data_IF_012329098195
#
_entry.id   IF_012329098195
#
_cell.length_a   1.000
_cell.length_b   1.000
_cell.length_c   1.000
_cell.angle_alpha   90.00
_cell.angle_beta   90.00
_cell.angle_gamma   90.00
#
_symmetry.space_group_name_H-M   'P 1'
#
loop_
_entity.id
_entity.type
_entity.pdbx_description
1 polymer ?
#
# COMPACT_ATOMS: atom_id res chain seq x y z
N UNK A 1 18.23 -8.53 -6.34
CA UNK A 1 17.61 -7.98 -5.39
C UNK A 1 16.67 -6.78 -5.34
N UNK A 2 15.33 -6.89 -5.21
CA UNK A 2 14.78 -5.19 -4.91
C UNK A 2 15.40 -4.73 -3.69
N UNK A 3 15.49 -3.62 -3.59
CA UNK A 3 16.05 -2.56 -2.26
C UNK A 3 14.63 -2.41 -1.53
N UNK A 4 15.18 -2.46 -0.13
CA UNK A 4 14.14 -2.91 1.19
C UNK A 4 12.63 -2.08 1.15
N UNK A 5 12.93 -0.63 0.93
CA UNK A 5 12.41 0.56 0.65
C UNK A 5 11.10 0.77 -0.77
N UNK A 6 11.90 -0.28 -2.24
CA UNK A 6 11.21 -0.12 -3.23
C UNK A 6 10.33 -1.72 -2.72
N UNK A 7 10.65 -2.70 -2.05
CA UNK A 7 10.02 -3.63 -2.14
C UNK A 7 8.68 -3.04 -1.40
N UNK A 8 8.70 -2.70 -0.47
CA UNK A 8 7.39 -1.64 0.49
C UNK A 8 6.64 -1.25 -0.48
N UNK A 9 7.19 -0.30 -1.27
CA UNK A 9 6.23 1.03 -2.02
C UNK A 9 5.35 -0.10 -2.87
N UNK A 10 6.02 -0.83 -3.69
CA UNK A 10 5.44 -2.32 -4.86
C UNK A 10 4.43 -2.56 -3.77
N UNK A 11 4.48 -3.29 -2.55
CA UNK A 11 3.61 -3.97 -1.63
C UNK A 11 2.49 -2.43 -0.90
N UNK A 12 2.37 -1.68 -0.97
CA UNK A 12 1.56 -0.24 -1.19
C UNK A 12 0.89 -0.06 -2.02
N UNK A 13 1.56 0.35 -3.25
CA UNK A 13 1.01 0.62 -4.20
C UNK A 13 -0.23 -0.75 -4.95
N UNK A 14 0.09 -1.98 -4.64
CA UNK A 14 -0.73 -3.19 -5.27
C UNK A 14 -1.96 -3.14 -4.18
N UNK A 15 -1.95 -2.42 -3.01
CA UNK A 15 -3.02 -2.44 -1.99
C UNK A 15 -3.91 -1.61 -2.80
N UNK A 16 -3.39 0.00 -3.24
CA UNK A 16 -3.54 1.08 -3.53
C UNK A 16 -4.61 0.69 -4.76
N UNK A 17 -3.73 0.09 -5.35
CA UNK A 17 -4.34 -0.40 -7.35
C UNK A 17 -5.79 -1.70 -6.68
N UNK A 18 -5.46 -2.18 -5.88
CA UNK A 18 -6.85 -3.46 -5.61
C UNK A 18 -7.57 -2.74 -4.91
N UNK A 19 -7.83 -1.53 -4.92
CA UNK A 19 -8.78 -0.61 -4.07
C UNK A 19 -9.30 -0.73 -2.60
N UNK A 20 -8.05 -1.31 -1.73
CA UNK A 20 -7.19 -1.38 -0.35
C UNK A 20 -6.94 -0.01 0.25
N UNK A 21 -7.24 1.03 -0.04
CA UNK A 21 -6.68 1.90 0.88
C UNK A 21 -6.86 2.40 2.25
N UNK A 22 -7.75 1.80 2.86
CA UNK A 22 -8.28 0.83 4.52
C UNK A 22 -6.84 0.60 5.01
N UNK A 23 -6.35 -0.49 4.00
CA UNK A 23 -4.97 -0.66 4.37
C UNK A 23 -4.01 -0.14 4.94
N UNK A 24 -3.69 0.77 3.72
CA UNK A 24 -2.56 1.85 3.97
C UNK A 24 -3.05 3.00 4.92
N UNK A 25 -3.88 3.28 5.01
CA UNK A 25 -4.65 4.09 6.57
C UNK A 25 -4.00 3.39 7.97
N UNK A 26 -4.47 2.11 7.77
CA UNK A 26 -4.49 1.21 8.82
C UNK A 26 -2.91 1.55 9.48
N UNK A 27 -2.24 0.97 8.23
CA UNK A 27 -0.69 0.63 8.36
C UNK A 27 -0.05 2.66 8.94
N UNK A 28 -1.05 3.76 8.47
CA UNK A 28 -0.15 4.94 9.05
C UNK A 28 -0.16 5.30 10.16
N UNK A 29 -1.94 4.86 10.68
CA UNK A 29 -1.94 4.98 12.01
C UNK A 29 -1.17 3.81 13.28
N UNK A 30 -0.70 2.78 12.27
CA UNK A 30 -0.40 2.23 13.45
C UNK A 30 1.23 2.32 13.49
N UNK A 31 1.85 2.54 12.78
CA UNK A 31 2.98 2.98 12.88
C UNK A 31 3.89 4.78 12.44
N UNK A 32 2.83 5.65 12.58
CA UNK A 32 3.14 7.15 12.44
C UNK A 32 2.30 7.44 13.78
N UNK A 33 1.09 7.23 14.05
CA UNK A 33 0.24 7.56 15.07
C UNK A 33 0.37 6.73 16.28
N UNK A 34 1.04 5.83 16.12
CA UNK A 34 0.91 4.58 17.32
C UNK A 34 -0.05 3.99 17.52
N UNK A 35 -0.93 3.93 17.02
CA UNK A 35 -2.44 3.73 17.10
C UNK A 35 -2.45 2.10 17.71
N UNK A 36 -2.83 1.49 18.79
CA UNK A 36 -3.57 0.35 19.09
C UNK A 36 -4.34 -0.40 17.52
N UNK A 37 -3.86 -1.94 17.57
CA UNK A 37 -4.61 -2.48 16.68
C UNK A 37 -6.24 -2.61 16.69
N UNK A 38 -6.63 -2.71 18.16
CA UNK A 38 -8.15 -2.67 18.60
C UNK A 38 -8.96 -1.66 18.31
N UNK A 39 -8.29 0.04 18.08
CA UNK A 39 -8.68 0.60 17.80
C UNK A 39 -9.00 0.80 16.27
N UNK A 40 -7.91 0.38 15.39
CA UNK A 40 -7.96 0.81 14.02
C UNK A 40 -8.41 -0.61 13.67
N UNK A 41 -8.69 -1.72 14.14
CA UNK A 41 -9.91 -2.82 13.80
C UNK A 41 -11.04 -2.04 13.52
N UNK A 42 -11.54 -1.08 14.41
CA UNK A 42 -13.14 -0.67 14.81
C UNK A 42 -12.59 0.28 13.66
N UNK A 43 -12.05 1.56 13.39
CA UNK A 43 -12.06 2.41 12.54
C UNK A 43 -12.11 1.75 10.91
N UNK A 44 -11.37 0.82 10.31
CA UNK A 44 -11.66 0.72 9.19
C UNK A 44 -12.08 -0.98 8.82
N UNK A 45 -12.78 -1.47 9.52
CA UNK A 45 -13.42 -2.97 9.51
C UNK A 45 -12.73 -3.82 8.96
N UNK A 46 -11.24 -3.88 9.72
CA UNK A 46 -10.27 -4.73 9.63
C UNK A 46 -10.53 -5.59 10.60
N UNK A 47 -9.96 -7.26 10.57
CA UNK A 47 -9.87 -7.61 11.98
C UNK A 47 -8.53 -7.49 12.10
N UNK A 48 -8.32 -8.15 13.65
CA UNK A 48 -6.95 -7.49 14.28
C UNK A 48 -5.83 -8.62 13.85
N UNK A 49 -6.08 -9.33 13.28
CA UNK A 49 -5.14 -10.50 12.25
C UNK A 49 -4.80 -10.13 10.90
N UNK A 50 -5.57 -9.21 10.59
CA UNK A 50 -5.30 -8.66 8.94
C UNK A 50 -4.62 -7.55 9.31
N UNK A 51 -4.85 -7.12 10.23
CA UNK A 51 -3.84 -5.53 10.89
C UNK A 51 -2.55 -6.32 11.07
N UNK A 52 -2.05 -6.96 12.04
CA UNK A 52 -1.25 -7.57 12.68
C UNK A 52 -0.56 -8.11 10.94
N UNK A 53 -1.26 -9.13 10.23
CA UNK A 53 -0.38 -9.93 9.19
C UNK A 53 -0.08 -8.37 8.16
N UNK A 54 -0.67 -7.33 8.14
CA UNK A 54 0.01 -6.13 7.12
C UNK A 54 1.33 -5.42 7.93
N UNK A 55 1.32 -5.59 9.38
CA UNK A 55 2.49 -4.89 9.55
C UNK A 55 3.53 -5.58 9.86
N UNK A 56 3.19 -7.08 10.25
CA UNK A 56 4.59 -8.00 9.86
C UNK A 56 4.79 -8.17 8.20
N UNK A 57 4.34 -7.95 7.71
CA UNK A 57 4.48 -7.67 6.43
C UNK A 57 5.55 -6.54 5.64
N UNK A 58 5.23 -5.44 6.26
CA UNK A 58 5.77 -4.14 6.23
C UNK A 58 7.59 -4.55 7.19
N UNK A 59 7.17 -5.24 8.33
CA UNK A 59 8.67 -5.57 8.97
C UNK A 59 9.63 -6.12 8.19
N UNK A 60 9.20 -7.47 7.72
CA UNK A 60 9.55 -8.55 7.19
C UNK A 60 10.35 -7.51 5.86
N UNK A 61 9.95 -6.49 5.43
CA UNK A 61 10.44 -5.66 4.13
C UNK A 61 11.38 -4.76 4.79
N UNK A 62 11.43 -4.12 5.97
CA UNK A 62 11.95 -3.26 6.38
C UNK A 62 13.05 -3.53 7.45
N UNK A 63 13.00 -4.62 8.11
CA UNK A 63 13.69 -5.14 8.81
C UNK A 63 14.24 -3.95 10.52
N UNK A 64 13.26 -3.12 10.26
CA UNK A 64 13.26 -2.23 11.16
C UNK A 64 11.75 -1.29 12.01
N UNK A 65 11.91 -0.93 12.70
CA UNK A 65 10.46 -0.44 13.11
C UNK A 65 10.61 1.33 12.53
N UNK A 66 11.92 1.66 13.15
CA UNK A 66 12.32 3.16 13.09
C UNK A 66 12.20 3.53 11.55
N UNK A 67 12.63 2.40 10.39
CA UNK A 67 12.54 3.00 9.03
C UNK A 67 11.22 2.54 8.67
N UNK A 68 10.39 1.47 9.21
CA UNK A 68 9.03 1.63 9.05
C UNK A 68 8.06 2.65 9.10
N UNK A 69 8.42 3.30 10.01
CA UNK A 69 7.72 4.60 10.39
C UNK A 69 8.04 5.67 9.44
N UNK A 70 9.20 6.15 9.31
CA UNK A 70 9.85 7.16 8.45
C UNK A 70 9.42 6.61 7.33
N UNK A 71 9.38 5.31 6.55
CA UNK A 71 8.65 5.11 5.30
C UNK A 71 7.30 5.22 5.54
N UNK A 72 6.27 5.09 5.75
CA UNK A 72 5.29 4.91 6.28
C UNK A 72 4.47 6.43 6.08
N UNK A 73 5.66 7.24 6.81
CA UNK A 73 5.30 8.67 6.77
C UNK A 73 5.39 9.70 5.56
N UNK A 74 6.44 9.39 5.27
CA UNK A 74 6.38 9.70 3.72
C UNK A 74 5.87 8.96 2.54
N UNK A 75 5.32 7.83 2.68
CA UNK A 75 5.14 7.34 1.41
C UNK A 75 3.49 6.74 1.20
N UNK A 76 3.33 6.66 2.71
CA UNK A 76 1.36 6.68 2.84
C UNK A 76 0.93 7.80 1.70
N UNK A 77 1.48 8.88 2.20
CA UNK A 77 0.41 9.84 1.61
C UNK A 77 0.86 10.56 0.13
N UNK A 78 1.71 9.65 -0.49
CA UNK A 78 1.38 9.96 -1.64
C UNK A 78 1.12 9.08 -2.48
N UNK A 79 1.26 7.56 -1.98
CA UNK A 79 0.41 6.39 -2.12
C UNK A 79 -1.05 6.77 -2.95
N UNK A 80 -1.74 6.85 -1.58
CA UNK A 80 -2.84 6.60 -1.35
C UNK A 80 -3.74 7.82 -2.50
N UNK A 81 -3.01 8.55 -2.63
CA UNK A 81 -3.59 9.28 -4.01
C UNK A 81 -3.78 8.48 -5.26
N UNK A 82 -3.05 7.55 -5.62
CA UNK A 82 -2.94 6.81 -6.78
C UNK A 82 -4.60 6.20 -6.98
N UNK A 83 -4.96 6.42 -8.12
CA UNK A 83 -6.82 5.85 -8.54
C UNK A 83 -6.32 4.14 -8.43
N UNK A 84 -7.36 3.65 -7.90
CA UNK A 84 -7.81 2.09 -8.14
C UNK A 84 -7.49 2.02 -9.84
N UNK A 85 -7.73 0.46 -9.82
CA UNK A 85 -7.35 -0.40 -11.24
C UNK A 85 -8.67 -1.19 -11.12
N UNK A 86 -8.52 -2.04 -9.96
CA UNK A 86 -9.73 -2.66 -9.51
C UNK A 86 -10.98 -1.66 -8.74
N UNK A 87 -12.18 -2.44 -9.34
CA UNK A 87 -13.18 -1.92 -8.41
C UNK A 87 -14.12 -3.42 -8.39
N UNK A 88 -14.39 -3.05 -6.74
CA UNK A 88 -15.37 -4.05 -6.27
C UNK A 88 -17.06 -4.06 -6.34
N UNK A 89 -17.40 -5.07 -6.99
CA UNK A 89 -18.63 -5.49 -7.74
C UNK A 89 -19.92 -5.80 -7.29
N UNK A 90 -19.38 -6.92 -6.21
CA UNK A 90 -20.05 -7.39 -5.34
C UNK A 90 -19.31 -7.94 -4.03
N UNK A 91 -20.04 -8.41 -2.87
CA UNK A 91 -19.67 -8.73 -1.68
C UNK A 91 -17.54 -9.57 -2.02
N UNK A 92 -17.83 -10.31 -3.20
CA UNK A 92 -16.53 -11.17 -3.08
C UNK A 92 -15.90 -10.94 -4.29
N UNK A 93 -16.15 -10.06 -5.48
CA UNK A 93 -15.72 -10.29 -6.65
C UNK A 93 -15.51 -8.80 -6.94
N UNK A 94 -14.62 -8.28 -7.17
CA UNK A 94 -13.96 -7.00 -8.17
C UNK A 94 -13.90 -7.66 -9.80
N UNK A 95 -13.99 -6.18 -10.70
CA UNK A 95 -13.68 -6.39 -11.87
C UNK A 95 -12.31 -5.23 -12.23
N UNK A 96 -11.43 -5.91 -12.97
CA UNK A 96 -10.27 -5.03 -13.27
C UNK A 96 -10.49 -3.76 -14.18
N UNK A 97 -9.92 -3.00 -13.95
CA UNK A 97 -10.68 -1.69 -15.24
C UNK A 97 -9.98 -1.66 -16.59
N UNK A 98 -8.67 -1.80 -16.09
CA UNK A 98 -7.50 -2.43 -17.59
C UNK A 98 -7.94 -3.50 -18.23
N UNK A 99 -8.41 -4.63 -17.96
CA UNK A 99 -8.65 -5.82 -18.87
C UNK A 99 -10.31 -6.28 -18.70
N UNK A 100 -11.34 -5.13 -17.97
CA UNK A 100 -12.10 -6.23 -17.54
C UNK A 100 -12.44 -7.35 -16.96
N UNK A 101 -11.19 -8.33 -16.52
CA UNK A 101 -11.58 -9.60 -16.03
C UNK A 101 -12.04 -9.46 -14.56
N UNK A 102 -13.38 -10.25 -14.19
CA UNK A 102 -13.53 -10.23 -13.14
C UNK A 102 -13.10 -11.39 -12.59
N UNK A 103 -13.16 -11.07 -10.97
CA UNK A 103 -12.08 -11.98 -10.20
C UNK A 103 -12.20 -11.83 -9.05
N UNK A 104 -12.22 -12.90 -8.01
CA UNK A 104 -12.53 -13.25 -6.52
C UNK A 104 -11.42 -11.78 -5.78
N UNK A 105 -11.34 -11.22 -4.79
CA UNK A 105 -10.94 -9.99 -4.14
C UNK A 105 -9.83 -10.57 -3.69
N UNK A 106 -9.68 -11.65 -3.19
CA UNK A 106 -8.64 -12.50 -2.39
C UNK A 106 -7.47 -12.61 -3.98
N UNK A 107 -7.88 -12.79 -4.95
CA UNK A 107 -6.41 -13.10 -5.86
C UNK A 107 -6.11 -11.26 -6.93
N UNK A 108 -7.41 -10.31 -6.68
CA UNK A 108 -6.99 -8.89 -7.45
C UNK A 108 -5.88 -8.74 -7.17
N UNK A 109 -4.71 -8.50 -6.45
CA UNK A 109 -3.06 -8.10 -6.26
C UNK A 109 -2.72 -8.93 -7.24
N UNK A 110 -2.87 -10.48 -6.81
CA UNK A 110 -1.72 -11.18 -7.98
C UNK A 110 -1.89 -11.18 -9.05
N UNK A 111 -3.39 -10.87 -9.47
CA UNK A 111 -4.19 -10.83 -11.01
C UNK A 111 -3.07 -9.37 -11.24
N UNK A 112 -3.41 -8.30 -11.03
CA UNK A 112 -2.31 -6.73 -11.17
C UNK A 112 -0.80 -6.54 -11.31
N UNK A 113 -0.59 -7.86 -10.45
CA UNK A 113 1.03 -8.10 -10.26
C UNK A 113 1.36 -8.65 -11.21
N UNK A 114 0.82 -9.77 -11.85
CA UNK A 114 1.36 -10.80 -13.00
C UNK A 114 0.80 -10.21 -14.15
N UNK A 115 -0.38 -9.59 -14.71
CA UNK A 115 -1.00 -9.43 -15.84
C UNK A 115 -0.92 -7.63 -16.08
N UNK A 116 -0.49 -7.01 -15.03
CA UNK A 116 -0.60 -5.27 -15.14
C UNK A 116 0.99 -4.80 -14.65
N UNK A 117 2.15 -5.91 -14.66
CA UNK A 117 3.02 -5.33 -14.36
C UNK A 117 3.89 -4.14 -14.72
N UNK A 118 3.74 -3.64 -15.80
CA UNK A 118 4.02 -2.04 -16.61
C UNK A 118 3.51 -1.25 -15.46
N UNK A 119 2.14 -1.06 -15.57
CA UNK A 119 1.56 -0.07 -14.40
C UNK A 119 2.12 -0.06 -12.86
N UNK A 120 1.76 -0.84 -12.55
CA UNK A 120 3.07 -1.15 -11.02
C UNK A 120 4.35 -0.92 -11.36
N UNK A 121 5.34 -1.09 -12.18
CA UNK A 121 6.33 -0.43 -12.77
C UNK A 121 6.59 1.25 -12.80
N UNK A 122 5.53 1.60 -13.91
CA UNK A 122 5.42 3.08 -13.73
C UNK A 122 4.65 3.46 -12.12
N UNK A 123 3.65 3.29 -11.88
CA UNK A 123 3.28 3.85 -10.28
C UNK A 123 4.74 3.86 -9.68
N UNK A 124 5.52 3.17 -9.64
CA UNK A 124 6.51 2.91 -8.90
C UNK A 124 7.85 4.27 -8.59
N UNK A 125 8.11 3.94 -9.98
CA UNK A 125 8.88 5.26 -10.95
C UNK A 125 8.65 6.31 -10.53
N UNK A 126 7.16 6.80 -10.58
CA UNK A 126 6.14 8.09 -10.49
C UNK A 126 6.45 8.63 -9.17
N UNK A 127 6.21 7.34 -7.92
CA UNK A 127 6.35 7.05 -6.53
C UNK A 127 7.69 8.13 -5.94
N UNK A 128 8.24 7.60 -6.30
CA UNK A 128 9.89 7.03 -5.84
C UNK A 128 10.55 8.89 -6.69
N UNK A 129 10.25 9.12 -7.84
CA UNK A 129 10.56 10.55 -8.70
C UNK A 129 9.45 11.73 -7.54
N UNK A 130 8.25 11.66 -7.45
CA UNK A 130 7.61 12.33 -6.13
C UNK A 130 8.59 12.73 -5.14
N UNK A 131 9.10 11.15 -4.25
CA UNK A 131 9.46 10.91 -2.83
C UNK A 131 10.89 11.63 -2.78
N UNK A 132 11.75 11.90 -3.97
CA UNK A 132 12.90 12.74 -4.02
C UNK A 132 12.60 13.99 -3.97
N UNK A 133 11.77 14.34 -4.61
CA UNK A 133 11.25 16.10 -4.24
C UNK A 133 10.77 15.77 -3.24
N UNK A 134 10.14 15.59 -2.55
CA UNK A 134 9.37 15.57 -1.08
C UNK A 134 10.78 15.56 -0.04
N UNK A 135 11.82 14.91 -0.47
CA UNK A 135 12.96 14.67 1.02
C UNK A 135 14.09 15.86 0.03
N UNK A 136 14.55 16.33 -1.05
CA UNK A 136 15.11 17.54 -1.21
C UNK A 136 14.41 18.90 -0.68
N UNK A 137 13.12 19.11 -1.00
CA UNK A 137 12.62 20.71 -0.53
C UNK A 137 12.61 20.35 1.19
N UNK A 138 12.46 19.47 1.98
CA UNK A 138 12.35 19.51 3.51
C UNK A 138 14.08 19.31 3.84
N UNK A 139 15.07 19.21 3.01
CA UNK A 139 16.43 19.93 3.27
C UNK A 139 16.88 21.06 3.40
N UNK A 140 16.06 21.97 3.05
CA UNK A 140 16.41 23.39 2.71
C UNK A 140 15.79 24.12 3.46
N UNK A 141 14.78 23.80 4.95
CA UNK A 141 14.03 24.23 5.94
C UNK A 141 14.37 23.95 7.10
#
# INVERSE_FOLDING_TARGET
>A
MKNSATAVLEYLILKVLADKKEVLRALYDYFVDSTSPSTIANKYGLSKHQIRGYVQRIMEKTGSSDRAKVLMKYTIPVIIKIKPIAKKVNGSIAVCALCNEELPLQVVEDHIKKKHSNIVSECLDSVVEVLKKVVTTKNVT
#
